data_IF_905066487076
#
_entry.id   IF_905066487076
#
_cell.length_a   1.000
_cell.length_b   1.000
_cell.length_c   1.000
_cell.angle_alpha   90.00
_cell.angle_beta   90.00
_cell.angle_gamma   90.00
#
_symmetry.space_group_name_H-M   'P 1'
#
loop_
_entity.id
_entity.type
_entity.pdbx_description
1 polymer ?
#
# COMPACT_ATOMS: atom_id res chain seq x y z
N UNK A 1 27.58 63.95 19.52
CA UNK A 1 28.52 63.91 18.64
C UNK A 1 28.85 62.67 18.21
N UNK A 2 29.15 62.13 16.65
CA UNK A 2 28.90 61.36 15.92
C UNK A 2 30.37 60.47 15.92
N UNK A 3 30.66 59.17 16.46
CA UNK A 3 31.83 58.60 16.33
C UNK A 3 31.51 57.05 15.03
N UNK A 4 31.42 57.19 13.97
CA UNK A 4 31.42 55.99 13.22
C UNK A 4 32.12 54.45 13.30
N UNK A 5 31.77 53.47 13.38
CA UNK A 5 32.67 52.25 13.25
C UNK A 5 32.69 52.10 11.81
N UNK A 6 33.64 51.62 11.26
CA UNK A 6 34.74 51.30 9.94
C UNK A 6 34.43 49.99 10.11
N UNK A 7 33.69 49.71 8.46
CA UNK A 7 33.64 48.47 7.67
C UNK A 7 34.73 47.68 7.57
N UNK A 8 34.84 46.57 8.15
CA UNK A 8 36.25 46.27 7.19
C UNK A 8 35.84 44.65 6.46
N UNK A 9 35.34 44.31 5.27
CA UNK A 9 35.19 43.58 4.52
C UNK A 9 36.30 42.83 4.55
N UNK A 10 35.70 41.75 4.91
CA UNK A 10 36.55 39.80 4.58
C UNK A 10 36.23 39.47 3.27
N UNK A 11 36.91 39.37 2.40
CA UNK A 11 36.70 38.83 1.18
C UNK A 11 36.56 37.07 1.55
N UNK A 12 35.61 36.64 0.56
CA UNK A 12 35.62 34.83 1.15
C UNK A 12 36.94 34.30 0.15
N UNK A 13 37.02 33.59 -0.05
CA UNK A 13 38.51 32.73 -1.04
C UNK A 13 37.70 31.80 -1.35
N UNK A 14 36.99 31.31 -2.55
CA UNK A 14 35.93 29.95 -3.23
C UNK A 14 37.80 28.68 -3.22
N UNK A 15 37.47 27.98 -2.45
CA UNK A 15 37.99 26.66 -2.52
C UNK A 15 38.02 26.16 -3.52
N UNK A 16 38.95 25.41 -4.24
CA UNK A 16 39.35 24.52 -5.03
C UNK A 16 38.68 23.47 -5.98
N UNK A 17 37.58 23.78 -6.75
CA UNK A 17 36.81 22.79 -7.48
C UNK A 17 37.38 21.31 -7.57
N UNK A 18 37.10 20.05 -6.53
CA UNK A 18 37.25 18.56 -6.78
C UNK A 18 36.19 18.03 -7.77
N UNK A 19 37.32 17.66 -9.29
CA UNK A 19 36.51 16.88 -10.15
C UNK A 19 36.24 15.47 -9.64
N UNK A 20 34.76 15.25 -9.88
CA UNK A 20 33.65 14.59 -9.12
C UNK A 20 34.04 13.05 -10.58
N UNK A 21 34.53 12.01 -10.33
CA UNK A 21 34.67 10.86 -11.37
C UNK A 21 33.15 10.87 -11.69
N UNK A 22 33.21 10.73 -13.28
CA UNK A 22 31.96 9.82 -13.89
C UNK A 22 31.45 8.41 -13.79
N UNK A 23 30.51 8.09 -13.30
CA UNK A 23 29.78 6.88 -13.02
C UNK A 23 29.53 6.24 -13.77
N UNK A 24 29.86 5.32 -14.66
CA UNK A 24 29.18 4.78 -16.12
C UNK A 24 27.96 4.13 -15.46
N UNK A 25 26.70 4.54 -16.32
CA UNK A 25 25.56 3.80 -16.56
C UNK A 25 25.51 2.52 -16.39
N UNK A 26 24.96 1.20 -15.71
CA UNK A 26 25.11 0.31 -15.43
C UNK A 26 24.02 0.01 -16.19
N UNK A 27 24.13 -0.93 -17.23
CA UNK A 27 23.21 -1.64 -18.36
C UNK A 27 21.96 -2.11 -17.59
N UNK A 28 20.92 -1.48 -17.85
CA UNK A 28 19.99 -1.72 -17.04
C UNK A 28 19.15 -3.21 -17.86
N UNK A 29 19.39 -4.10 -17.20
CA UNK A 29 19.33 -5.63 -17.63
C UNK A 29 17.44 -4.94 -18.01
N UNK A 30 16.90 -5.15 -18.95
CA UNK A 30 15.59 -4.80 -19.88
C UNK A 30 14.43 -5.27 -18.81
N UNK A 31 14.09 -4.40 -17.80
CA UNK A 31 13.00 -4.20 -17.24
C UNK A 31 11.58 -5.04 -18.62
N UNK A 32 11.25 -6.22 -18.41
CA UNK A 32 10.23 -6.95 -19.45
C UNK A 32 9.09 -6.31 -18.62
N UNK A 33 8.79 -5.31 -19.51
CA UNK A 33 7.34 -4.30 -19.85
C UNK A 33 6.82 -5.22 -19.12
N UNK A 34 5.70 -4.95 -18.03
CA UNK A 34 4.72 -5.42 -16.80
C UNK A 34 3.99 -5.58 -17.45
N UNK A 35 3.51 -7.39 -18.18
CA UNK A 35 2.36 -7.30 -18.88
C UNK A 35 1.06 -6.72 -18.41
N UNK A 36 0.70 -5.91 -19.52
CA UNK A 36 -0.64 -4.72 -18.77
C UNK A 36 -1.39 -5.95 -18.85
N UNK A 37 -2.12 -5.87 -17.25
CA UNK A 37 -2.95 -7.03 -16.86
C UNK A 37 -4.36 -6.60 -17.42
N UNK A 38 -4.84 -7.71 -17.98
CA UNK A 38 -6.39 -7.62 -18.54
C UNK A 38 -6.84 -7.01 -17.26
N UNK A 39 -7.86 -5.86 -17.66
CA UNK A 39 -8.98 -5.11 -16.30
C UNK A 39 -9.61 -5.89 -15.43
N UNK A 40 -10.04 -7.13 -16.22
CA UNK A 40 -10.91 -8.22 -15.58
C UNK A 40 -10.24 -9.52 -14.89
N UNK A 41 -9.00 -9.40 -14.85
CA UNK A 41 -7.72 -10.52 -14.49
C UNK A 41 -7.67 -10.33 -12.65
N UNK A 42 -7.95 -11.11 -11.69
CA UNK A 42 -7.46 -11.08 -10.66
C UNK A 42 -6.81 -10.20 -9.73
N UNK A 43 -6.82 -9.66 -8.98
CA UNK A 43 -5.92 -8.70 -8.12
C UNK A 43 -4.65 -9.49 -6.80
N UNK A 44 -3.89 -9.09 -7.78
CA UNK A 44 -2.48 -9.95 -7.13
C UNK A 44 -2.32 -9.55 -5.75
N UNK A 45 -2.45 -10.69 -4.30
CA UNK A 45 -2.00 -10.37 -3.24
C UNK A 45 -0.87 -11.17 -2.41
N UNK A 46 -0.37 -10.54 -1.64
CA UNK A 46 0.89 -10.94 -0.72
C UNK A 46 0.18 -11.17 0.67
N UNK A 47 0.15 -12.70 1.03
CA UNK A 47 0.41 -12.78 2.22
C UNK A 47 0.31 -11.68 3.67
N UNK A 48 -0.44 -11.40 4.46
CA UNK A 48 -0.50 -10.19 5.40
C UNK A 48 0.08 -10.93 6.55
N UNK A 49 0.69 -10.07 7.24
CA UNK A 49 1.36 -10.30 8.69
C UNK A 49 0.63 -10.93 9.54
N UNK A 50 -0.44 -10.98 9.52
CA UNK A 50 -1.39 -10.90 10.96
C UNK A 50 -1.95 -12.79 10.62
N UNK A 51 -1.30 -13.42 10.20
CA UNK A 51 -2.01 -15.31 9.86
C UNK A 51 -2.24 -15.45 10.83
N UNK A 52 -1.87 -15.73 12.32
CA UNK A 52 -2.18 -16.38 13.20
C UNK A 52 -3.49 -16.06 13.83
N UNK A 53 -4.18 -14.83 13.16
CA UNK A 53 -5.26 -13.79 13.74
C UNK A 53 -6.41 -14.67 13.19
N UNK A 54 -6.18 -15.65 12.12
CA UNK A 54 -7.50 -16.59 11.16
C UNK A 54 -7.30 -17.67 11.02
N UNK A 55 -8.57 -18.34 10.84
CA UNK A 55 -8.54 -19.48 11.09
C UNK A 55 -8.26 -19.89 9.83
N UNK A 56 -7.51 -21.61 9.78
CA UNK A 56 -6.80 -22.12 8.54
C UNK A 56 -8.08 -21.94 7.73
N UNK A 57 -7.34 -21.24 6.27
CA UNK A 57 -8.34 -21.38 4.94
C UNK A 57 -9.09 -19.97 4.69
N UNK A 58 -8.56 -18.57 5.79
CA UNK A 58 -8.89 -17.44 5.54
C UNK A 58 -8.51 -16.83 4.16
N UNK A 59 -7.31 -17.11 3.66
CA UNK A 59 -6.55 -16.56 2.79
C UNK A 59 -6.97 -17.47 1.30
N UNK A 60 -7.28 -18.89 1.74
CA UNK A 60 -7.62 -19.48 0.68
C UNK A 60 -9.52 -19.05 0.13
N UNK A 61 -10.38 -19.11 1.35
CA UNK A 61 -11.22 -18.35 0.97
C UNK A 61 -11.41 -17.37 0.21
N UNK A 62 -10.39 -16.24 1.13
CA UNK A 62 -10.17 -14.65 0.12
C UNK A 62 -10.05 -15.01 -1.61
N UNK A 63 -9.38 -15.90 -1.76
CA UNK A 63 -8.78 -15.70 -2.90
C UNK A 63 -10.01 -16.89 -3.64
N UNK A 64 -10.65 -17.83 -3.33
CA UNK A 64 -11.83 -18.64 -4.05
C UNK A 64 -13.01 -17.90 -4.19
N UNK A 65 -13.17 -16.77 -3.78
CA UNK A 65 -14.33 -15.77 -3.43
C UNK A 65 -14.65 -15.16 -4.53
N UNK A 66 -15.50 -14.67 -5.24
CA UNK A 66 -15.90 -13.22 -5.82
C UNK A 66 -16.46 -12.19 -4.82
N UNK A 67 -15.90 -11.05 -4.82
CA UNK A 67 -16.05 -10.33 -4.17
C UNK A 67 -16.62 -8.53 -4.57
N UNK A 68 -17.98 -8.27 -4.32
CA UNK A 68 -18.44 -6.93 -4.65
C UNK A 68 -17.94 -5.92 -3.93
N UNK A 69 -17.57 -4.53 -4.67
CA UNK A 69 -16.99 -3.00 -3.70
C UNK A 69 -18.87 -2.47 -3.68
N UNK A 70 -19.01 -2.03 -2.36
CA UNK A 70 -19.92 -1.67 -1.99
C UNK A 70 -20.00 -0.27 -1.76
N UNK A 71 -20.99 0.31 -2.46
CA UNK A 71 -21.28 1.72 -2.24
C UNK A 71 -20.82 2.54 -0.91
N UNK A 72 -20.64 2.09 0.45
CA UNK A 72 -19.70 2.63 1.49
C UNK A 72 -18.48 2.88 1.66
N UNK A 73 -17.91 2.51 -0.03
CA UNK A 73 -16.36 2.29 0.25
C UNK A 73 -16.32 3.73 -0.48
N UNK A 74 -14.69 4.35 -0.30
CA UNK A 74 -14.54 5.67 -0.46
C UNK A 74 -12.79 5.83 -0.08
N UNK A 75 -12.30 6.59 0.02
CA UNK A 75 -10.99 6.98 0.13
C UNK A 75 -9.90 6.21 1.01
N UNK A 76 -10.65 6.15 2.22
CA UNK A 76 -10.17 5.66 3.24
C UNK A 76 -9.87 3.96 2.97
N UNK A 77 -11.34 3.37 2.19
CA UNK A 77 -10.96 1.78 2.15
C UNK A 77 -12.26 1.08 1.24
N UNK A 78 -11.97 0.73 0.42
CA UNK A 78 -12.94 -0.67 -0.62
C UNK A 78 -13.39 -1.52 0.81
N UNK A 79 -14.86 -1.74 0.77
CA UNK A 79 -15.14 -2.51 1.55
C UNK A 79 -15.85 -3.33 0.59
N UNK A 80 -16.06 -4.52 0.65
CA UNK A 80 -15.95 -6.00 0.00
C UNK A 80 -17.41 -6.70 0.73
N UNK A 81 -18.36 -7.22 -0.08
CA UNK A 81 -19.09 -7.58 -0.11
C UNK A 81 -19.03 -9.00 -0.47
N UNK A 82 -19.69 -10.83 0.39
CA UNK A 82 -18.47 -11.53 -0.11
C UNK A 82 -18.85 -12.88 1.31
N UNK A 83 -18.34 -13.67 0.54
CA UNK A 83 -17.56 -14.84 2.54
C UNK A 83 -17.08 -14.31 3.48
N UNK A 84 -17.91 -14.18 4.76
CA UNK A 84 -17.25 -13.41 5.68
C UNK A 84 -16.17 -14.35 6.03
N UNK A 85 -14.62 -13.54 6.22
CA UNK A 85 -13.44 -14.71 6.68
C UNK A 85 -13.38 -15.42 7.93
N UNK A 86 -13.06 -16.50 8.29
CA UNK A 86 -13.21 -16.88 9.20
C UNK A 86 -11.94 -16.79 10.17
N UNK A 87 -12.26 -15.65 10.98
CA UNK A 87 -10.94 -15.08 12.55
C UNK A 87 -11.29 -15.65 13.54
N UNK A 88 -10.11 -15.45 14.18
CA UNK A 88 -9.82 -15.95 15.77
C UNK A 88 -10.16 -14.89 16.53
N UNK A 89 -10.97 -15.20 18.08
CA UNK A 89 -10.78 -14.01 18.65
C UNK A 89 -9.93 -13.02 19.03
N UNK A 90 -9.92 -11.78 18.43
CA UNK A 90 -8.43 -10.86 18.39
C UNK A 90 -8.51 -9.66 19.10
N UNK A 91 -7.99 -9.41 20.14
CA UNK A 91 -7.75 -8.05 20.55
C UNK A 91 -7.69 -7.13 19.82
N UNK A 92 -7.67 -5.96 19.74
CA UNK A 92 -7.49 -4.88 18.84
C UNK A 92 -6.26 -4.26 19.50
N UNK A 93 -5.37 -4.57 18.45
CA UNK A 93 -3.65 -4.68 18.96
C UNK A 93 -3.39 -3.20 17.71
N UNK A 94 -3.01 -2.12 18.11
CA UNK A 94 -2.50 -0.97 17.24
C UNK A 94 -1.52 -1.24 16.08
N UNK A 95 -1.42 -0.89 15.22
CA UNK A 95 -0.67 -1.11 14.24
C UNK A 95 -0.05 -0.34 13.09
N UNK A 96 1.09 -0.03 12.38
CA UNK A 96 0.92 1.04 11.42
C UNK A 96 0.19 -0.06 9.78
N UNK A 97 -0.31 0.87 9.45
CA UNK A 97 -1.19 0.71 8.03
C UNK A 97 -0.30 1.17 7.04
N UNK A 98 -0.41 0.40 6.02
CA UNK A 98 0.09 0.86 4.41
C UNK A 98 -1.27 0.23 3.85
N UNK A 99 -1.23 1.12 2.64
CA UNK A 99 -2.31 1.14 1.19
C UNK A 99 -2.32 -0.21 0.96
N UNK A 100 -3.29 -0.63 0.33
CA UNK A 100 -3.56 -1.96 -0.06
C UNK A 100 -3.72 -3.16 0.88
N UNK A 101 -3.22 -2.89 1.95
CA UNK A 101 -3.09 -3.28 3.03
C UNK A 101 -5.24 -4.48 3.36
N UNK A 102 -5.44 -5.33 3.54
CA UNK A 102 -6.85 -5.64 3.55
C UNK A 102 -7.15 -6.39 4.86
N UNK A 103 -7.45 -5.23 6.10
CA UNK A 103 -7.94 -5.47 7.05
C UNK A 103 -9.77 -6.35 7.25
N UNK A 104 -9.66 -7.20 8.28
CA UNK A 104 -10.71 -7.86 8.39
C UNK A 104 -11.72 -7.63 10.10
N UNK A 105 -12.30 -7.02 10.33
CA UNK A 105 -13.46 -6.43 11.17
C UNK A 105 -13.75 -7.97 11.88
N UNK A 106 -14.51 -7.17 13.04
CA UNK A 106 -15.04 -8.25 13.99
C UNK A 106 -16.32 -9.09 13.32
N UNK A 107 -16.70 -8.70 12.11
CA UNK A 107 -17.92 -9.24 11.17
C UNK A 107 -17.33 -10.68 10.29
N UNK A 108 -15.92 -10.05 9.72
CA UNK A 108 -15.11 -11.00 9.13
C UNK A 108 -15.29 -10.51 7.64
N UNK A 109 -15.77 -9.20 7.17
CA UNK A 109 -16.02 -8.46 5.94
C UNK A 109 -14.82 -7.78 5.62
N UNK A 110 -13.61 -8.34 4.60
CA UNK A 110 -12.47 -7.46 3.93
C UNK A 110 -13.00 -6.27 3.46
N UNK A 111 -11.75 -5.03 4.35
CA UNK A 111 -11.82 -3.83 4.08
C UNK A 111 -10.21 -3.92 3.35
N UNK A 112 -10.29 -3.05 1.99
CA UNK A 112 -8.83 -2.71 1.51
C UNK A 112 -8.78 -1.09 1.81
N UNK A 113 -7.24 -1.31 2.77
CA UNK A 113 -7.23 0.39 2.42
C UNK A 113 -6.80 1.15 1.22
N UNK A 114 -7.40 2.21 1.41
CA UNK A 114 -7.11 3.24 0.79
C UNK A 114 -6.29 4.61 0.70
N UNK A 115 -5.73 5.10 -0.28
CA UNK A 115 -4.76 6.04 -0.15
C UNK A 115 -4.62 7.18 1.36
N UNK A 116 -6.12 7.09 1.66
CA UNK A 116 -6.48 8.13 3.41
C UNK A 116 -7.01 7.03 4.08
N UNK A 117 -6.42 6.26 4.25
CA UNK A 117 -6.51 5.25 5.64
C UNK A 117 -5.53 5.60 6.56
N UNK A 118 -6.10 5.59 8.29
CA UNK A 118 -5.16 5.84 9.23
C UNK A 118 -3.87 5.42 9.21
N UNK A 119 -3.21 6.32 9.76
CA UNK A 119 -1.69 5.63 9.54
C UNK A 119 -1.47 4.42 11.05
N UNK A 120 -2.47 4.28 11.50
CA UNK A 120 -2.93 2.95 12.70
C UNK A 120 -3.89 2.13 13.22
N UNK A 121 -4.36 1.06 12.42
CA UNK A 121 -5.13 0.35 12.38
C UNK A 121 -5.41 -0.72 13.62
N UNK A 122 -6.58 -1.30 14.15
CA UNK A 122 -6.67 -2.04 15.15
C UNK A 122 -6.84 -3.74 14.66
N UNK A 123 -7.16 -3.38 13.57
CA UNK A 123 -7.79 -4.85 13.08
C UNK A 123 -6.91 -5.54 12.32
N UNK A 124 -6.72 -7.07 12.24
CA UNK A 124 -5.87 -7.80 11.27
C UNK A 124 -5.74 -8.17 10.10
N UNK A 125 -4.36 -8.09 9.42
CA UNK A 125 -4.22 -7.86 8.14
C UNK A 125 -4.47 -9.49 7.50
N UNK A 126 -5.19 -9.49 6.67
CA UNK A 126 -5.27 -11.19 5.82
C UNK A 126 -4.20 -11.12 4.88
N UNK A 127 -4.01 -10.15 4.17
CA UNK A 127 -3.16 -10.02 2.84
C UNK A 127 -2.76 -8.66 2.84
N UNK A 128 -1.99 -8.51 1.85
CA UNK A 128 -1.64 -7.11 1.27
C UNK A 128 -1.72 -7.18 -0.13
N UNK A 129 -2.27 -5.74 -0.91
CA UNK A 129 -2.74 -6.04 -2.61
C UNK A 129 -1.21 -5.48 -3.22
N UNK A 130 -0.79 -6.40 -3.99
CA UNK A 130 0.63 -6.04 -4.76
C UNK A 130 0.46 -4.76 -5.49
N UNK A 131 1.44 -3.64 -5.24
CA UNK A 131 1.73 -2.76 -5.47
C UNK A 131 1.00 -1.93 -6.83
N UNK A 132 1.85 -2.97 -7.79
CA UNK A 132 0.79 -3.16 -9.46
C UNK A 132 -0.65 -3.11 -9.72
N UNK A 133 -1.19 -4.05 -9.15
CA UNK A 133 -2.19 -3.65 -9.01
C UNK A 133 -3.51 -3.01 -7.94
N UNK A 134 -2.82 -1.91 -7.47
CA UNK A 134 -3.61 -1.04 -6.71
C UNK A 134 -4.37 0.22 -7.55
N UNK A 135 -3.63 0.71 -9.00
CA UNK A 135 -4.39 1.37 -9.93
C UNK A 135 -5.54 0.55 -10.11
N UNK A 136 -5.44 -0.95 -10.78
CA UNK A 136 -7.04 -1.63 -11.45
C UNK A 136 -7.73 -1.51 -10.29
N UNK A 137 -7.46 -2.09 -9.03
CA UNK A 137 -8.38 -2.25 -7.91
C UNK A 137 -9.22 -1.09 -7.33
N UNK A 138 -7.98 0.19 -7.49
CA UNK A 138 -8.95 1.32 -7.18
C UNK A 138 -9.63 2.36 -8.38
N UNK A 139 -9.67 1.48 -9.56
CA UNK A 139 -10.46 2.07 -10.59
C UNK A 139 -11.57 1.39 -10.69
N UNK A 140 -12.04 0.49 -9.96
CA UNK A 140 -12.98 -0.57 -10.12
C UNK A 140 -14.58 0.24 -9.53
N UNK A 141 -15.32 0.58 -10.56
CA UNK A 141 -16.58 1.19 -9.88
C UNK A 141 -17.42 0.68 -9.00
N UNK A 142 -17.93 1.36 -8.28
CA UNK A 142 -18.61 0.97 -6.30
C UNK A 142 -19.60 -0.54 -7.23
N UNK A 143 -20.28 -1.17 -6.74
CA UNK A 143 -21.21 -2.46 -7.04
C UNK A 143 -20.51 -3.25 -8.21
N UNK A 144 -19.07 -3.28 -8.28
CA UNK A 144 -18.48 -3.87 -9.39
C UNK A 144 -17.93 -4.97 -8.61
N UNK A 145 -17.48 -6.50 -9.46
CA UNK A 145 -17.11 -7.54 -8.66
C UNK A 145 -15.26 -7.23 -9.03
N UNK A 146 -14.72 -7.89 -7.60
CA UNK A 146 -13.03 -8.02 -7.66
C UNK A 146 -12.67 -9.68 -7.58
N UNK A 147 -12.01 -10.62 -8.00
CA UNK A 147 -10.93 -11.46 -7.73
C UNK A 147 -9.87 -11.20 -6.89
N UNK A 148 -9.33 -12.30 -6.55
CA UNK A 148 -7.98 -11.58 -6.08
C UNK A 148 -7.32 -13.51 -5.93
N UNK A 149 -6.28 -13.20 -5.91
CA UNK A 149 -5.30 -14.18 -6.72
C UNK A 149 -4.25 -14.40 -5.76
N UNK A 150 -3.44 -15.44 -5.27
CA UNK A 150 -1.87 -15.24 -4.66
C UNK A 150 -1.02 -14.92 -5.73
N UNK A 151 0.41 -13.83 -5.43
CA UNK A 151 1.17 -13.25 -6.58
C UNK A 151 2.12 -14.73 -6.17
#
# INVERSE_FOLDING_TARGET
>A
PRSTPRSTSTAWSPATSRSFARVSPRSAASASASAEMPVDAPIRLLAGPDGEHFLPGALALLTASTYRILPSSNRVGTRLDGPALPRSAVADVSRPMVIGAIEVPGDGKPIVLGPEHPTTGGYPIVAVVARADLGRLFSIRLGGSVRFTRD
#
